data_IF_377774776401
#
_entry.id   IF_377774776401
#
_cell.length_a   1.000
_cell.length_b   1.000
_cell.length_c   1.000
_cell.angle_alpha   90.00
_cell.angle_beta   90.00
_cell.angle_gamma   90.00
#
_symmetry.space_group_name_H-M   'P 1'
#
loop_
_entity.id
_entity.type
_entity.pdbx_description
1 polymer ?
#
# COMPACT_ATOMS: atom_id res chain seq x y z
N UNK A 1 12.81 -4.57 1.09
CA UNK A 1 13.30 -4.64 -0.26
C UNK A 1 12.55 -5.75 -0.78
N UNK A 2 11.28 -5.45 -1.78
CA UNK A 2 10.67 -6.67 -2.19
C UNK A 2 11.55 -7.02 -3.02
N UNK A 3 11.33 -8.16 -3.38
CA UNK A 3 12.46 -9.06 -4.05
C UNK A 3 11.66 -9.32 -5.66
N UNK A 4 12.29 -8.98 -6.17
CA UNK A 4 11.40 -9.76 -7.69
C UNK A 4 12.09 -10.86 -8.43
N UNK A 5 11.09 -11.79 -7.57
CA UNK A 5 11.53 -12.98 -7.57
C UNK A 5 11.43 -13.85 -9.29
N UNK A 6 10.74 -12.54 -10.03
CA UNK A 6 10.97 -13.35 -11.88
C UNK A 6 12.18 -12.76 -12.05
N UNK A 7 13.17 -12.06 -11.75
CA UNK A 7 14.71 -11.68 -12.14
C UNK A 7 15.66 -12.37 -11.75
N UNK A 8 15.27 -13.10 -10.50
CA UNK A 8 15.75 -13.88 -9.65
C UNK A 8 15.85 -15.74 -10.17
N UNK A 9 14.69 -15.46 -10.67
CA UNK A 9 14.62 -17.13 -11.24
C UNK A 9 14.95 -18.11 -11.68
N UNK A 10 15.31 -18.98 -12.12
CA UNK A 10 16.03 -20.18 -13.49
C UNK A 10 15.73 -19.52 -14.64
N UNK A 11 16.02 -19.53 -15.22
CA UNK A 11 15.99 -19.34 -16.54
C UNK A 11 15.65 -20.66 -17.42
N UNK A 12 14.47 -20.94 -17.79
CA UNK A 12 14.45 -21.62 -19.11
C UNK A 12 15.27 -22.01 -20.33
N UNK A 13 16.01 -23.66 -20.01
CA UNK A 13 16.77 -23.72 -21.12
C UNK A 13 15.95 -23.37 -22.22
N UNK A 14 16.33 -22.89 -23.60
CA UNK A 14 15.85 -22.61 -25.02
C UNK A 14 16.50 -23.80 -25.55
N UNK A 15 15.70 -25.09 -25.87
CA UNK A 15 15.87 -25.96 -26.59
C UNK A 15 15.88 -25.73 -27.97
N UNK A 16 17.32 -25.90 -28.95
CA UNK A 16 17.98 -25.39 -29.74
C UNK A 16 17.60 -26.79 -30.65
N UNK A 17 17.12 -27.17 -32.17
CA UNK A 17 16.79 -27.97 -32.76
C UNK A 17 18.01 -27.80 -34.20
N UNK A 18 18.15 -28.89 -34.45
CA UNK A 18 19.16 -28.69 -35.64
C UNK A 18 18.17 -28.53 -36.90
N UNK A 19 18.84 -28.16 -38.02
CA UNK A 19 17.97 -27.34 -39.08
C UNK A 19 16.97 -28.62 -39.82
N UNK A 20 17.01 -29.67 -39.81
CA UNK A 20 16.27 -30.70 -40.12
C UNK A 20 14.80 -30.71 -39.15
N UNK A 21 14.97 -30.30 -38.57
CA UNK A 21 13.94 -30.37 -37.43
C UNK A 21 13.30 -28.87 -36.87
N UNK A 22 13.36 -27.59 -37.86
CA UNK A 22 13.62 -26.85 -37.01
C UNK A 22 12.17 -26.09 -37.78
N UNK A 23 11.78 -26.59 -38.71
CA UNK A 23 10.17 -26.13 -39.35
C UNK A 23 10.12 -25.13 -40.47
N UNK A 24 11.20 -24.38 -40.46
CA UNK A 24 11.67 -22.96 -41.39
C UNK A 24 12.36 -23.53 -42.47
N UNK A 25 13.18 -24.06 -42.75
CA UNK A 25 14.47 -24.85 -43.42
C UNK A 25 13.30 -25.73 -44.70
N UNK A 26 13.56 -26.82 -44.19
CA UNK A 26 12.71 -27.80 -45.30
C UNK A 26 11.90 -27.84 -46.01
N UNK A 27 10.89 -26.80 -45.34
CA UNK A 27 8.95 -26.62 -45.24
C UNK A 27 8.15 -25.67 -46.44
N UNK A 28 8.02 -26.65 -47.76
CA UNK A 28 7.69 -25.55 -48.87
C UNK A 28 6.37 -24.96 -48.57
N UNK A 29 5.22 -25.72 -47.30
CA UNK A 29 4.04 -24.46 -46.45
C UNK A 29 4.67 -23.79 -45.99
N UNK A 30 3.58 -22.47 -45.98
CA UNK A 30 3.50 -21.67 -45.25
C UNK A 30 3.64 -21.67 -43.28
N UNK A 31 2.87 -23.42 -43.14
CA UNK A 31 2.69 -23.32 -41.98
C UNK A 31 3.74 -24.07 -40.87
N UNK A 32 4.20 -24.07 -39.86
CA UNK A 32 5.18 -24.61 -39.12
C UNK A 32 5.12 -25.78 -38.83
N UNK A 33 5.60 -26.54 -39.46
CA UNK A 33 5.43 -28.68 -38.99
C UNK A 33 5.68 -28.98 -38.22
N UNK A 34 5.01 -30.01 -37.46
CA UNK A 34 6.40 -31.07 -37.07
C UNK A 34 7.11 -31.34 -37.25
N UNK A 35 8.66 -31.44 -36.53
CA UNK A 35 8.58 -31.53 -34.95
C UNK A 35 8.61 -29.97 -34.64
N UNK A 36 8.47 -28.83 -34.94
CA UNK A 36 8.72 -27.06 -34.25
C UNK A 36 7.79 -27.17 -33.49
N UNK A 37 6.30 -27.32 -34.33
CA UNK A 37 5.32 -26.94 -33.41
C UNK A 37 5.28 -28.08 -31.87
N UNK A 38 5.93 -28.84 -31.80
CA UNK A 38 6.29 -29.79 -30.61
C UNK A 38 7.00 -28.96 -29.78
N UNK A 39 8.26 -28.51 -30.33
CA UNK A 39 9.40 -27.58 -29.56
C UNK A 39 8.07 -26.46 -28.45
N UNK A 40 7.52 -25.65 -29.36
CA UNK A 40 7.05 -24.60 -29.50
C UNK A 40 5.83 -25.00 -27.96
N UNK A 41 5.25 -25.81 -28.16
CA UNK A 41 3.81 -26.26 -27.64
C UNK A 41 4.73 -26.78 -26.38
N UNK A 42 5.59 -27.20 -26.19
CA UNK A 42 6.46 -27.86 -25.07
C UNK A 42 7.23 -27.15 -24.44
N UNK A 43 8.13 -26.02 -25.11
CA UNK A 43 8.43 -24.49 -24.03
C UNK A 43 7.67 -23.43 -23.65
N UNK A 44 6.16 -23.80 -24.10
CA UNK A 44 4.98 -23.02 -23.74
C UNK A 44 4.40 -23.66 -22.46
N UNK A 45 4.57 -25.13 -22.55
CA UNK A 45 3.84 -25.81 -21.32
C UNK A 45 4.73 -25.21 -20.16
N UNK A 46 6.07 -25.56 -20.76
CA UNK A 46 7.16 -25.25 -19.15
C UNK A 46 7.38 -23.58 -18.57
N UNK A 47 6.62 -22.60 -19.39
CA UNK A 47 6.91 -21.33 -19.16
C UNK A 47 5.74 -20.90 -18.37
N UNK A 48 4.15 -22.04 -18.83
CA UNK A 48 3.08 -21.71 -17.74
C UNK A 48 3.30 -22.07 -16.80
N UNK A 49 3.73 -23.35 -16.93
CA UNK A 49 4.11 -24.15 -15.76
C UNK A 49 5.30 -23.14 -14.43
N UNK A 50 6.01 -22.72 -14.87
CA UNK A 50 6.90 -21.66 -14.11
C UNK A 50 6.80 -20.67 -13.49
N UNK A 51 5.45 -19.83 -14.22
CA UNK A 51 4.78 -18.66 -13.59
C UNK A 51 3.68 -19.33 -12.36
N UNK A 52 2.91 -20.85 -13.28
CA UNK A 52 2.52 -21.35 -11.85
C UNK A 52 3.27 -21.56 -10.48
N UNK A 53 4.51 -21.88 -10.88
CA UNK A 53 5.48 -22.38 -9.14
C UNK A 53 6.18 -20.65 -8.63
N UNK A 54 6.28 -20.01 -10.05
CA UNK A 54 6.41 -18.62 -9.43
C UNK A 54 5.37 -17.61 -8.43
N UNK A 55 3.93 -17.62 -9.15
CA UNK A 55 2.76 -17.38 -8.72
C UNK A 55 2.48 -16.67 -7.12
N UNK A 56 2.49 -17.97 -6.20
CA UNK A 56 3.20 -17.89 -5.06
C UNK A 56 3.98 -17.27 -4.24
N UNK A 57 4.95 -17.09 -4.89
CA UNK A 57 6.24 -16.23 -4.37
C UNK A 57 5.81 -14.46 -4.32
N UNK A 58 4.84 -14.78 -5.94
CA UNK A 58 4.84 -12.84 -5.65
C UNK A 58 3.68 -12.26 -4.86
N UNK A 59 2.99 -13.90 -4.24
CA UNK A 59 1.63 -13.49 -2.97
C UNK A 59 2.54 -13.18 -1.75
N UNK A 60 3.81 -13.26 -1.52
CA UNK A 60 4.40 -13.12 0.08
C UNK A 60 4.29 -11.52 0.36
N UNK A 61 4.30 -10.95 -1.10
CA UNK A 61 4.80 -9.33 -0.85
C UNK A 61 3.14 -8.51 -0.16
N UNK A 62 2.61 -7.89 1.23
CA UNK A 62 1.42 -7.38 1.05
C UNK A 62 1.76 -6.53 0.26
N UNK A 63 2.01 -5.30 -0.16
CA UNK A 63 2.01 -4.61 -1.07
C UNK A 63 1.49 -4.64 -2.29
N UNK A 64 1.67 -5.76 -2.67
CA UNK A 64 1.63 -6.14 -3.94
C UNK A 64 0.51 -7.15 -4.19
N UNK A 65 0.52 -8.41 -3.23
CA UNK A 65 -0.40 -9.46 -3.33
C UNK A 65 -1.85 -8.73 -3.49
N UNK A 66 -3.00 -10.31 -3.53
CA UNK A 66 -4.36 -10.12 -4.03
C UNK A 66 -4.90 -9.58 -2.40
N UNK A 67 -6.31 -9.20 -2.10
CA UNK A 67 -7.03 -8.65 -1.20
C UNK A 67 -7.56 -10.00 -0.39
N UNK A 68 -7.65 -10.65 -0.93
CA UNK A 68 -7.96 -12.49 0.04
C UNK A 68 -6.20 -12.88 0.38
N UNK A 69 -5.77 -12.87 -0.31
CA UNK A 69 -3.88 -13.16 0.74
C UNK A 69 -3.52 -11.75 1.62
N UNK A 70 -4.08 -10.88 1.72
CA UNK A 70 -3.62 -9.69 2.54
C UNK A 70 -4.19 -10.16 3.52
N UNK A 71 -5.54 -10.23 3.65
CA UNK A 71 -6.28 -10.71 4.58
C UNK A 71 -5.55 -12.27 5.88
N UNK A 72 -5.44 -12.87 4.95
CA UNK A 72 -4.79 -14.13 5.41
C UNK A 72 -2.79 -13.75 6.49
N UNK A 73 -2.54 -13.28 5.36
CA UNK A 73 -1.21 -12.19 5.80
C UNK A 73 -1.34 -11.34 7.24
N UNK A 74 -2.08 -10.63 7.03
CA UNK A 74 -2.62 -9.55 8.01
C UNK A 74 -3.38 -10.38 9.45
N UNK A 75 -3.73 -11.51 9.06
CA UNK A 75 -4.36 -12.99 10.29
C UNK A 75 -2.90 -13.23 11.14
N UNK A 76 -1.94 -13.45 10.35
CA UNK A 76 -0.70 -13.79 10.76
C UNK A 76 -0.51 -13.08 11.50
N UNK A 77 0.12 -11.54 10.37
CA UNK A 77 0.57 -10.28 11.76
C UNK A 77 -0.61 -9.79 12.94
N UNK A 78 -1.39 -10.90 13.48
CA UNK A 78 -2.40 -10.12 14.33
C UNK A 78 -3.05 -8.74 13.84
N UNK A 79 -3.44 -8.20 12.37
CA UNK A 79 -3.73 -7.04 12.48
C UNK A 79 -5.32 -7.41 11.64
N UNK A 80 -6.02 -6.50 12.06
CA UNK A 80 -7.58 -6.47 12.19
C UNK A 80 -7.92 -5.43 10.95
N UNK A 81 -8.32 -5.78 10.22
CA UNK A 81 -8.88 -4.38 9.21
C UNK A 81 -9.99 -3.66 9.74
N UNK A 82 -9.87 -2.73 9.56
CA UNK A 82 -11.37 -1.75 9.91
C UNK A 82 -12.31 -1.51 8.98
N UNK A 83 -13.34 -0.98 8.91
CA UNK A 83 -14.51 -0.95 7.69
C UNK A 83 -14.36 -0.38 6.66
N UNK A 84 -13.47 0.84 7.02
CA UNK A 84 -13.78 1.59 6.34
C UNK A 84 -12.09 2.59 6.19
N UNK A 85 -11.38 1.44 6.14
CA UNK A 85 -9.96 1.47 5.62
C UNK A 85 -9.52 1.98 4.75
N UNK A 86 -8.82 2.65 4.24
CA UNK A 86 -8.14 2.64 2.69
C UNK A 86 -7.10 1.47 2.24
N UNK A 87 -7.32 0.85 1.06
CA UNK A 87 -6.65 -0.64 0.97
C UNK A 87 -5.21 0.12 1.01
N UNK A 88 -4.77 1.02 0.53
CA UNK A 88 -3.57 1.03 0.63
C UNK A 88 -2.62 1.17 2.21
N UNK A 89 -3.26 2.01 2.98
CA UNK A 89 -3.30 2.16 4.35
C UNK A 89 -2.92 0.32 4.94
N UNK A 90 -4.28 -0.15 4.36
CA UNK A 90 -4.48 -1.38 5.10
C UNK A 90 -2.66 -2.48 4.91
N UNK A 91 -2.60 -2.26 3.56
CA UNK A 91 -1.35 -3.24 2.48
C UNK A 91 -0.47 -2.45 3.81
N UNK A 92 0.12 -1.64 3.86
CA UNK A 92 1.40 -0.73 4.98
C UNK A 92 1.30 -0.89 6.30
N UNK A 93 0.14 -1.28 6.97
CA UNK A 93 0.01 -1.73 8.34
C UNK A 93 0.69 -3.05 8.23
N UNK A 94 0.25 -4.01 7.19
CA UNK A 94 -0.06 -5.32 6.94
C UNK A 94 1.56 -5.58 6.81
N UNK A 95 2.39 -4.96 5.94
CA UNK A 95 3.83 -5.05 5.32
C UNK A 95 4.58 -4.51 6.68
N UNK A 96 4.46 -3.29 7.19
CA UNK A 96 5.08 -3.21 8.08
C UNK A 96 5.00 -3.34 9.83
N UNK A 97 4.19 -4.47 9.88
CA UNK A 97 3.60 -4.87 11.16
C UNK A 97 4.91 -4.69 12.68
N UNK A 98 5.52 -6.33 11.88
CA UNK A 98 7.23 -6.06 12.42
C UNK A 98 7.81 -4.99 13.24
N UNK A 99 8.28 -4.26 12.17
CA UNK A 99 9.10 -2.92 12.77
C UNK A 99 8.06 -2.01 12.99
N UNK A 100 7.09 -2.01 13.11
CA UNK A 100 6.27 -1.22 13.73
C UNK A 100 5.78 -1.63 15.17
N UNK A 101 5.52 -2.95 15.79
CA UNK A 101 5.29 -3.41 17.03
C UNK A 101 6.85 -3.31 17.75
N UNK A 102 8.42 -3.26 16.66
CA UNK A 102 9.18 -2.96 17.60
C UNK A 102 9.51 -1.69 18.32
N UNK A 103 8.80 -0.89 17.16
CA UNK A 103 9.12 0.77 17.46
C UNK A 103 8.15 1.07 18.53
N UNK A 104 6.60 0.51 18.61
CA UNK A 104 5.76 0.89 19.43
C UNK A 104 6.06 1.41 21.03
N UNK A 105 5.46 2.23 21.53
CA UNK A 105 5.86 2.56 22.89
C UNK A 105 6.93 3.49 22.80
N UNK A 106 7.68 4.17 21.78
CA UNK A 106 8.55 5.15 22.03
C UNK A 106 8.36 6.61 21.40
N UNK A 107 8.60 7.40 21.46
CA UNK A 107 8.10 9.11 21.09
C UNK A 107 8.67 9.03 19.36
N UNK A 108 9.88 8.63 19.48
CA UNK A 108 10.40 8.28 17.86
C UNK A 108 9.61 7.43 16.96
N UNK A 109 9.85 6.20 17.89
CA UNK A 109 9.40 4.68 17.19
C UNK A 109 7.76 5.41 16.62
N UNK A 110 6.91 6.04 17.38
CA UNK A 110 5.61 6.69 17.08
C UNK A 110 5.70 7.34 15.84
N UNK A 111 6.59 8.71 15.97
CA UNK A 111 6.86 9.47 14.30
C UNK A 111 7.28 8.41 13.03
N UNK A 112 8.03 7.21 13.31
CA UNK A 112 8.59 6.73 12.56
C UNK A 112 7.25 5.77 11.56
N UNK A 113 6.57 5.25 12.74
CA UNK A 113 5.56 4.35 12.57
C UNK A 113 4.74 4.92 11.66
N UNK A 114 4.20 6.13 11.90
CA UNK A 114 3.58 7.18 11.04
C UNK A 114 3.82 7.60 9.79
N UNK A 115 5.28 8.00 10.08
CA UNK A 115 5.61 8.15 8.79
C UNK A 115 5.55 6.98 7.55
N UNK A 116 6.18 5.44 7.73
CA UNK A 116 5.73 4.89 7.26
C UNK A 116 3.97 4.73 6.72
N UNK A 117 3.37 4.83 7.67
CA UNK A 117 1.75 4.54 7.17
C UNK A 117 1.38 5.91 6.45
N UNK A 118 2.22 6.91 6.14
CA UNK A 118 2.27 8.02 5.17
C UNK A 118 1.13 9.06 5.90
N UNK A 119 0.68 9.15 7.12
CA UNK A 119 0.22 9.79 7.87
C UNK A 119 1.18 10.55 8.86
N UNK A 120 1.80 11.44 8.45
CA UNK A 120 2.75 12.28 9.11
C UNK A 120 2.41 12.82 10.51
N UNK A 121 3.19 12.73 11.48
CA UNK A 121 2.78 13.10 12.76
C UNK A 121 3.71 14.60 13.32
N UNK A 122 2.85 15.74 13.45
CA UNK A 122 3.37 17.03 13.55
C UNK A 122 4.16 17.25 14.96
N UNK A 123 3.14 16.86 15.84
CA UNK A 123 4.23 17.10 16.91
C UNK A 123 3.47 15.92 18.14
N UNK A 124 4.85 15.62 19.29
CA UNK A 124 4.08 14.43 20.13
C UNK A 124 4.13 15.68 21.24
N UNK A 125 3.11 15.85 22.45
CA UNK A 125 3.82 16.52 23.36
C UNK A 125 3.12 15.29 25.05
N UNK A 126 4.06 15.31 25.78
CA UNK A 126 3.76 14.82 26.66
C UNK A 126 4.13 15.60 28.27
N UNK A 127 3.55 15.41 29.44
CA UNK A 127 3.48 15.91 30.43
C UNK A 127 3.62 17.54 30.07
N UNK A 128 2.41 17.87 30.12
CA UNK A 128 1.77 19.55 29.35
C UNK A 128 1.34 20.28 30.93
N UNK A 129 1.66 21.38 31.05
CA UNK A 129 0.51 21.90 32.42
C UNK A 129 -0.82 21.87 32.06
N UNK A 130 -1.54 21.66 33.06
CA UNK A 130 -3.07 21.62 33.07
C UNK A 130 -3.59 20.31 32.71
N UNK A 131 -3.09 19.02 32.18
CA UNK A 131 -3.26 18.23 31.59
C UNK A 131 -3.10 16.48 32.86
N UNK A 132 -3.55 15.67 33.06
CA UNK A 132 -3.28 14.89 33.99
C UNK A 132 -1.86 14.02 32.93
N UNK A 133 -1.15 13.54 34.58
CA UNK A 133 0.59 13.33 33.90
C UNK A 133 0.33 11.94 33.06
N UNK A 134 -0.94 10.95 32.64
CA UNK A 134 -0.86 9.98 31.90
C UNK A 134 -1.94 10.64 30.32
N UNK A 135 -1.72 11.69 30.22
CA UNK A 135 -2.49 12.36 28.96
C UNK A 135 -1.16 12.70 27.95
N UNK A 136 -1.20 11.85 26.67
CA UNK A 136 -0.48 12.49 25.57
C UNK A 136 -1.26 13.36 24.47
N UNK A 137 -0.99 14.06 24.52
CA UNK A 137 -1.29 14.83 23.05
C UNK A 137 -0.54 14.82 21.72
N UNK A 138 -0.98 14.30 20.81
CA UNK A 138 -0.96 14.27 19.57
C UNK A 138 -1.28 14.84 18.41
N UNK A 139 -0.67 15.70 17.63
CA UNK A 139 -0.84 16.19 16.50
C UNK A 139 -0.53 15.63 14.98
N UNK A 140 -1.43 15.78 14.42
CA UNK A 140 -1.10 14.97 13.02
C UNK A 140 -2.19 15.82 11.83
N UNK A 141 -1.04 15.49 10.90
CA UNK A 141 -2.19 15.95 9.40
C UNK A 141 -2.86 15.34 9.07
N UNK A 142 -3.88 15.37 8.93
CA UNK A 142 -5.39 14.67 8.21
C UNK A 142 -5.64 15.00 6.88
N UNK A 143 -4.77 15.62 6.13
CA UNK A 143 -4.26 15.36 4.63
C UNK A 143 -5.04 14.09 3.75
N UNK A 144 -4.51 12.94 4.57
CA UNK A 144 -4.93 11.77 3.55
C UNK A 144 -5.34 10.74 4.34
N UNK A 145 -6.16 10.91 5.41
CA UNK A 145 -7.35 9.56 6.10
C UNK A 145 -8.16 10.63 7.30
N UNK A 146 -9.14 10.59 6.75
CA UNK A 146 -10.29 11.62 7.55
C UNK A 146 -11.19 10.87 8.20
N UNK A 147 -10.67 9.55 8.96
CA UNK A 147 -11.59 8.88 9.82
C UNK A 147 -11.10 8.56 11.04
N UNK A 148 -12.01 9.38 11.93
CA UNK A 148 -11.29 10.06 13.35
C UNK A 148 -11.38 8.33 14.35
N UNK A 149 -12.13 7.65 13.87
CA UNK A 149 -12.24 6.60 14.39
C UNK A 149 -11.36 5.29 14.37
N UNK A 150 -10.47 5.77 12.71
CA UNK A 150 -9.80 4.76 13.01
C UNK A 150 -8.20 5.25 13.15
N UNK A 151 -8.40 6.61 13.49
CA UNK A 151 -7.01 7.15 13.86
C UNK A 151 -6.70 6.75 15.12
N UNK A 152 -7.72 6.99 15.75
CA UNK A 152 -7.91 6.56 17.42
C UNK A 152 -7.45 5.21 17.33
N UNK A 153 -8.11 4.23 16.61
CA UNK A 153 -7.85 2.83 17.28
C UNK A 153 -6.28 2.63 16.64
N UNK A 154 -5.43 3.10 15.50
CA UNK A 154 -4.24 3.19 14.95
C UNK A 154 -3.10 3.64 16.15
N UNK A 155 -3.55 4.77 16.57
CA UNK A 155 -2.97 5.35 18.03
C UNK A 155 -2.71 4.27 19.14
N UNK A 156 -4.19 3.83 19.28
CA UNK A 156 -3.84 2.52 20.75
C UNK A 156 -3.47 1.38 20.55
N UNK A 157 -3.15 1.46 19.22
CA UNK A 157 -2.73 -0.33 18.61
C UNK A 157 -1.04 0.01 18.77
N UNK A 158 -0.76 1.02 18.89
CA UNK A 158 1.09 1.52 18.78
C UNK A 158 1.07 2.27 20.06
N UNK A 159 0.15 2.79 20.75
CA UNK A 159 0.72 3.09 21.85
C UNK A 159 0.94 2.65 23.28
N UNK A 160 1.52 2.99 24.43
CA UNK A 160 1.56 2.69 25.33
C UNK A 160 0.40 1.94 26.37
N UNK A 161 0.25 0.63 26.57
CA UNK A 161 -1.09 0.56 27.65
C UNK A 161 -1.60 1.48 28.42
N UNK A 162 -0.32 2.08 29.29
CA UNK A 162 -1.06 2.53 30.38
C UNK A 162 -0.56 4.37 30.35
N UNK A 163 -1.34 4.57 29.09
CA UNK A 163 -1.39 5.81 28.72
C UNK A 163 -2.08 6.26 27.73
N UNK A 164 -3.21 7.20 28.27
CA UNK A 164 -4.46 7.61 27.50
C UNK A 164 -3.86 8.73 25.97
N UNK A 165 -4.53 8.53 24.83
CA UNK A 165 -4.20 9.42 23.94
C UNK A 165 -5.31 10.60 23.79
N UNK A 166 -5.01 11.62 23.03
CA UNK A 166 -5.83 12.73 22.45
C UNK A 166 -5.03 12.98 21.29
N UNK A 167 -5.57 13.07 20.65
CA UNK A 167 -5.16 13.37 19.07
C UNK A 167 -6.13 14.53 18.54
N UNK A 168 -5.32 15.76 17.60
CA UNK A 168 -5.89 16.63 16.96
C UNK A 168 -5.13 16.95 15.79
N UNK A 169 -6.79 16.53 14.89
CA UNK A 169 -6.08 16.77 13.38
C UNK A 169 -6.24 18.17 12.58
N UNK A 170 -4.80 18.34 12.23
CA UNK A 170 -4.61 19.76 11.80
C UNK A 170 -5.17 19.66 10.04
N UNK A 171 -5.77 20.36 9.39
CA UNK A 171 -6.37 20.56 8.13
C UNK A 171 -6.04 21.95 7.28
N UNK A 172 -5.23 21.75 6.46
CA UNK A 172 -4.95 23.20 5.62
C UNK A 172 -6.46 23.49 4.89
N UNK A 173 -6.92 24.55 5.32
CA UNK A 173 -8.15 24.96 4.26
C UNK A 173 -7.53 26.11 3.55
N UNK A 174 -7.35 25.88 2.18
CA UNK A 174 -7.23 27.28 1.63
C UNK A 174 -9.03 27.94 1.47
N UNK A 175 -9.29 29.20 1.85
CA UNK A 175 -9.66 30.22 2.27
C UNK A 175 -9.76 31.09 0.92
N UNK A 176 -10.81 30.83 0.06
CA UNK A 176 -10.35 32.04 -1.21
C UNK A 176 -11.11 33.09 -0.73
N UNK A 177 -11.01 34.23 -0.30
CA UNK A 177 -11.59 35.56 0.37
C UNK A 177 -12.02 36.72 -1.16
N UNK A 178 -13.13 35.92 -1.34
CA UNK A 178 -13.68 37.33 -2.70
C UNK A 178 -13.49 38.72 -1.93
N UNK A 179 -12.80 39.59 -2.47
CA UNK A 179 -13.14 41.36 -1.63
C UNK A 179 -13.74 41.72 -3.06
N UNK A 180 -15.09 42.48 -2.64
CA UNK A 180 -15.52 43.39 -3.85
C UNK A 180 -15.31 44.68 -2.79
N UNK A 181 -14.99 45.65 -3.69
CA UNK A 181 -15.67 47.17 -3.26
C UNK A 181 -17.25 47.36 -2.96
N UNK A 182 -17.65 47.28 -1.84
CA UNK A 182 -18.78 47.70 -1.62
C UNK A 182 -18.92 49.30 -1.94
N UNK A 183 -19.11 49.76 -2.88
CA UNK A 183 -19.83 50.78 -3.57
C UNK A 183 -20.93 51.07 -3.59
N UNK A 184 -21.96 51.84 -2.94
CA UNK A 184 -23.20 51.75 -2.55
C UNK A 184 -24.26 51.81 -3.54
N UNK A 185 -23.79 51.11 -4.87
CA UNK A 185 -24.66 50.82 -5.95
C UNK A 185 -24.81 49.45 -6.01
N UNK A 186 -26.27 49.38 -5.90
CA UNK A 186 -26.69 48.15 -5.85
C UNK A 186 -26.70 47.22 -6.99
N UNK A 187 -26.10 46.20 -6.89
CA UNK A 187 -25.89 44.60 -7.96
C UNK A 187 -26.29 43.98 -7.37
N UNK A 188 -27.43 42.98 -8.54
CA UNK A 188 -28.03 41.65 -7.87
C UNK A 188 -26.90 40.83 -8.51
N UNK A 189 -26.61 39.65 -7.88
CA UNK A 189 -25.63 38.74 -8.17
C UNK A 189 -26.09 37.27 -7.55
N UNK A 190 -26.85 36.92 -8.76
CA UNK A 190 -27.25 35.30 -8.93
C UNK A 190 -26.60 34.06 -9.20
N UNK A 191 -26.07 33.14 -8.48
CA UNK A 191 -25.59 32.25 -8.21
C UNK A 191 -25.95 30.91 -8.46
N UNK A 192 -25.78 30.14 -9.88
CA UNK A 192 -26.57 28.94 -10.12
C UNK A 192 -25.61 27.72 -9.47
N UNK A 193 -26.43 26.99 -8.98
CA UNK A 193 -25.59 25.72 -9.17
C UNK A 193 -25.87 24.62 -10.39
N UNK A 194 -24.66 24.03 -10.54
CA UNK A 194 -24.88 23.20 -12.18
C UNK A 194 -25.16 21.82 -11.09
#
# INVERSE_FOLDING_TARGET
>A
MSINHNDESPKLPVLNLPFWMDGQTLTESPQPQEPAMLRTGMQSFWQRVQGWMLWPLTQRDPLTCSVDMLHLLAWERRIIRFRDEPLWLYRKRVAFAFVNAKDAGSTQGFINIFNRLGVPVLSIAERQPDKDWDVISIEIDDTTVSSAALMATIIQDYGRTCRRYEYVSNKAAAAILAGSEVNADYQTLTARSS
#
